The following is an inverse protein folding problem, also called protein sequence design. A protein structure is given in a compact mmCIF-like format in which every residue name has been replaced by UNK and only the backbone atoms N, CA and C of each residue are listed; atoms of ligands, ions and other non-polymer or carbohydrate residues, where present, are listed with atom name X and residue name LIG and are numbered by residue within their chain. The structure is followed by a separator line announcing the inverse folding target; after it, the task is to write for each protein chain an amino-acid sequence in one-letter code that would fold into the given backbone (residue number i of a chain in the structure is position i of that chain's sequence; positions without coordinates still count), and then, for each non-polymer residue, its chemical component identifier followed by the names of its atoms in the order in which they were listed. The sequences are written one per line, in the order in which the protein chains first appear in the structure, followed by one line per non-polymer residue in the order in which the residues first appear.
data_IF_158386202327
#
_entry.id   IF_158386202327
#
_cell.length_a   1.000
_cell.length_b   1.000
_cell.length_c   1.000
_cell.angle_alpha   90.00
_cell.angle_beta   90.00
_cell.angle_gamma   90.00
#
_symmetry.space_group_name_H-M   'P 1'
#
loop_
_entity.id
_entity.type
_entity.pdbx_description
1 polymer ?
#
# COMPACT_ATOMS: atom_id res chain seq x y z
N UNK A 1 5.70 15.31 22.29
CA UNK A 1 6.04 15.07 20.76
C UNK A 1 5.32 16.15 19.52
N UNK A 2 6.00 17.27 18.97
CA UNK A 2 5.25 17.39 17.65
C UNK A 2 5.26 16.65 16.65
N UNK A 3 4.12 15.94 16.30
CA UNK A 3 4.20 15.40 14.80
C UNK A 3 4.47 15.65 13.83
N UNK A 4 5.43 15.98 13.40
CA UNK A 4 5.55 15.59 11.89
C UNK A 4 4.73 15.46 10.63
N UNK A 5 3.67 15.89 10.43
CA UNK A 5 2.17 15.08 9.44
C UNK A 5 2.71 14.95 7.66
N UNK A 6 3.32 14.68 7.17
CA UNK A 6 3.41 14.34 5.57
C UNK A 6 1.99 14.60 4.84
N UNK A 7 2.18 16.50 4.76
CA UNK A 7 1.14 17.11 3.71
C UNK A 7 0.72 16.66 2.55
N UNK A 8 1.62 15.84 1.98
CA UNK A 8 1.50 14.86 0.83
C UNK A 8 0.58 13.81 1.12
N UNK A 9 0.48 12.97 1.89
CA UNK A 9 -0.08 11.74 2.73
C UNK A 9 -1.49 12.63 2.69
N UNK A 10 -1.33 13.15 3.23
CA UNK A 10 -2.88 14.10 3.88
C UNK A 10 -3.37 14.33 2.46
N UNK A 11 -2.82 15.18 1.85
CA UNK A 11 -3.32 15.57 0.41
C UNK A 11 -3.64 14.34 -0.36
N UNK A 12 -2.99 13.61 -0.76
CA UNK A 12 -3.26 12.25 -1.08
C UNK A 12 -4.26 11.19 -0.69
N UNK A 13 -4.60 11.58 0.69
CA UNK A 13 -5.50 10.28 1.29
C UNK A 13 -6.95 11.13 1.11
N UNK A 14 -7.04 12.81 1.63
CA UNK A 14 -7.90 13.35 1.63
C UNK A 14 -8.68 13.34 -0.38
N UNK A 15 -7.72 13.48 -1.22
CA UNK A 15 -8.21 13.30 -2.44
C UNK A 15 -9.05 12.11 -2.69
N UNK A 16 -8.58 10.56 -2.27
CA UNK A 16 -8.75 9.14 -2.33
C UNK A 16 -9.99 9.42 -1.72
N UNK A 17 -10.13 9.63 -0.72
CA UNK A 17 -11.86 10.14 -0.10
C UNK A 17 -12.78 10.22 -0.98
N UNK A 18 -12.21 11.96 -1.76
CA UNK A 18 -13.43 12.25 -2.57
C UNK A 18 -13.90 11.45 -3.59
N UNK A 19 -12.85 10.85 -4.47
CA UNK A 19 -13.00 10.16 -5.79
C UNK A 19 -13.43 8.74 -5.05
N UNK A 20 -13.42 8.24 -4.36
CA UNK A 20 -14.21 6.84 -3.89
C UNK A 20 -15.70 7.36 -3.69
N UNK A 21 -16.09 8.30 -2.75
CA UNK A 21 -17.39 9.08 -2.71
C UNK A 21 -17.58 8.82 -3.87
N UNK A 22 -17.17 10.00 -4.84
CA UNK A 22 -17.91 10.09 -5.87
C UNK A 22 -18.12 9.06 -7.09
N UNK A 23 -16.76 8.05 -6.87
CA UNK A 23 -17.24 6.46 -7.63
C UNK A 23 -17.98 6.02 -7.12
N UNK A 24 -18.75 5.87 -5.55
CA UNK A 24 -19.31 5.29 -4.97
C UNK A 24 -20.89 5.65 -5.41
N UNK A 25 -21.49 7.15 -5.12
CA UNK A 25 -22.34 7.57 -5.71
C UNK A 25 -22.90 7.02 -7.25
N UNK A 26 -21.64 7.15 -7.92
CA UNK A 26 -22.06 6.74 -9.24
C UNK A 26 -22.26 5.43 -9.70
N UNK A 27 -21.25 4.44 -9.21
CA UNK A 27 -21.84 2.95 -9.33
C UNK A 27 -22.71 2.46 -8.45
N UNK A 28 -23.66 3.33 -7.21
CA UNK A 28 -25.05 3.04 -7.16
C UNK A 28 -26.13 3.47 -7.66
N UNK A 29 -25.55 4.40 -8.16
CA UNK A 29 -26.76 5.42 -9.14
C UNK A 29 -26.92 4.42 -10.60
N UNK A 30 -25.94 3.97 -10.88
CA UNK A 30 -25.73 3.49 -12.54
C UNK A 30 -25.64 2.46 -12.87
N UNK A 31 -25.57 1.81 -11.80
CA UNK A 31 -25.02 -0.18 -11.67
C UNK A 31 -23.49 -0.18 -11.89
N UNK A 32 -22.95 -1.51 -11.79
CA UNK A 32 -21.62 -1.64 -10.71
C UNK A 32 -20.44 -2.24 -12.31
N UNK A 33 -19.48 -1.49 -11.92
CA UNK A 33 -17.91 -1.58 -12.99
C UNK A 33 -17.81 -2.97 -12.87
N UNK A 34 -17.30 -3.55 -13.71
CA UNK A 34 -16.30 -4.91 -13.69
C UNK A 34 -14.78 -4.85 -13.27
N UNK A 35 -14.43 -3.80 -12.79
CA UNK A 35 -12.99 -3.55 -13.08
C UNK A 35 -12.70 -4.28 -11.64
N UNK A 36 -13.63 -4.55 -10.05
CA UNK A 36 -13.37 -5.42 -9.29
C UNK A 36 -14.58 -6.01 -8.80
N UNK A 37 -13.98 -6.69 -7.95
CA UNK A 37 -14.82 -8.21 -7.46
C UNK A 37 -16.05 -7.43 -6.85
N UNK A 38 -15.99 -6.56 -5.60
CA UNK A 38 -17.79 -5.71 -5.15
C UNK A 38 -16.86 -4.59 -4.25
N UNK A 39 -17.78 -3.67 -5.63
CA UNK A 39 -17.30 -2.10 -5.14
C UNK A 39 -17.57 -1.85 -4.23
N UNK A 40 -18.36 -1.94 -3.63
CA UNK A 40 -19.20 -2.05 -1.62
C UNK A 40 -17.94 -2.15 -0.81
N UNK A 41 -17.28 -3.38 -0.68
CA UNK A 41 -16.33 -3.65 -0.23
C UNK A 41 -14.85 -3.25 -0.44
N UNK A 42 -14.91 -2.87 -1.10
CA UNK A 42 -13.68 -2.00 -1.97
C UNK A 42 -13.59 -0.58 -1.58
N UNK A 43 -14.53 0.45 -1.62
CA UNK A 43 -14.85 1.41 -1.32
C UNK A 43 -14.68 1.56 0.25
N UNK A 44 -15.39 0.35 1.13
CA UNK A 44 -14.61 0.49 2.71
C UNK A 44 -13.35 0.17 2.46
N UNK A 45 -12.41 -0.54 2.60
CA UNK A 45 -11.63 -1.32 2.61
C UNK A 45 -10.34 -0.26 2.04
N UNK A 46 -10.40 0.48 0.66
CA UNK A 46 -9.46 1.50 0.34
C UNK A 46 -10.22 2.70 1.24
N UNK A 47 -11.14 3.19 1.71
CA UNK A 47 -11.58 4.22 2.62
C UNK A 47 -10.80 4.39 4.21
N UNK A 48 -10.50 3.01 4.45
CA UNK A 48 -10.00 2.59 5.89
C UNK A 48 -8.83 2.58 5.92
N UNK A 49 -8.38 2.50 4.45
CA UNK A 49 -6.66 2.78 3.83
C UNK A 49 -6.64 4.18 3.90
N UNK A 50 -7.20 4.98 3.40
CA UNK A 50 -7.17 6.60 2.87
C UNK A 50 -7.50 7.38 4.37
N UNK A 51 -8.06 7.06 5.67
CA UNK A 51 -8.21 7.24 6.82
C UNK A 51 -6.82 7.14 7.54
N UNK A 52 -6.35 5.82 7.23
CA UNK A 52 -4.92 5.36 8.36
C UNK A 52 -3.62 6.27 7.59
N UNK A 53 -3.91 6.49 6.43
CA UNK A 53 -3.01 7.80 5.61
C UNK A 53 -3.18 9.03 6.18
N UNK A 54 -4.55 9.43 6.95
CA UNK A 54 -4.79 11.06 6.69
C UNK A 54 -4.45 11.21 8.30
N UNK A 55 -4.01 9.49 9.44
CA UNK A 55 -4.31 9.99 11.12
C UNK A 55 -2.70 9.76 11.22
N UNK A 56 -1.50 9.03 10.31
CA UNK A 56 0.00 8.68 10.31
C UNK A 56 -0.28 8.40 11.68
N UNK A 57 -1.01 7.46 12.42
CA UNK A 57 -0.27 6.83 13.56
C UNK A 57 0.90 6.03 13.39
N UNK A 58 1.62 5.90 14.79
CA UNK A 58 2.69 4.76 14.79
C UNK A 58 2.62 3.28 14.23
N UNK A 59 3.50 3.54 13.07
CA UNK A 59 3.64 2.33 11.78
C UNK A 59 1.96 2.38 10.88
N UNK A 60 1.57 3.39 10.76
CA UNK A 60 0.50 3.60 9.84
C UNK A 60 0.94 3.33 8.35
N UNK A 61 1.97 2.86 7.76
CA UNK A 61 2.57 2.73 6.52
C UNK A 61 2.56 1.29 6.45
N UNK A 62 2.91 0.71 7.51
CA UNK A 62 3.02 -0.80 7.75
C UNK A 62 1.25 -1.51 7.67
N UNK A 63 0.22 -0.86 8.36
CA UNK A 63 -0.98 -0.90 8.27
C UNK A 63 -1.62 -0.95 7.14
N UNK A 64 -0.71 0.13 6.75
CA UNK A 64 -2.28 0.39 5.28
C UNK A 64 -1.42 -0.44 4.02
N UNK A 65 -0.30 -1.04 4.43
CA UNK A 65 0.64 -1.89 3.40
C UNK A 65 -0.24 -3.30 3.85
N UNK A 66 -0.36 -3.57 5.10
CA UNK A 66 -0.83 -4.99 4.88
C UNK A 66 -2.17 -5.14 4.62
N UNK A 67 -3.18 -4.34 4.61
CA UNK A 67 -4.71 -4.20 3.88
C UNK A 67 -4.76 -3.92 2.36
N UNK A 68 -3.56 -3.35 1.53
CA UNK A 68 -3.28 -3.29 0.21
C UNK A 68 -3.02 -4.68 -0.20
N UNK A 69 -2.30 -5.36 0.59
CA UNK A 69 -2.13 -6.90 0.31
C UNK A 69 -2.93 -7.23 0.00
N UNK A 70 -3.57 -6.95 1.00
CA UNK A 70 -5.54 -8.66 1.16
C UNK A 70 -6.24 -7.69 0.12
N UNK A 71 -6.52 -6.67 -0.04
CA UNK A 71 -7.04 -5.83 -1.29
C UNK A 71 -6.76 -6.59 -2.93
N UNK A 72 -4.86 -6.66 -2.84
CA UNK A 72 -4.88 -7.12 -4.35
C UNK A 72 -5.05 -8.31 -4.39
N UNK A 73 -4.86 -9.19 -3.21
CA UNK A 73 -5.00 -10.42 -3.71
C UNK A 73 -6.78 -10.79 -3.74
N UNK A 74 -7.52 -10.11 -3.42
CA UNK A 74 -8.50 -10.62 -3.08
C UNK A 74 -8.91 -9.53 -4.77
N UNK A 75 -8.57 -8.66 -5.47
CA UNK A 75 -8.75 -8.37 -7.09
C UNK A 75 -8.25 -9.33 -7.92
N UNK A 76 -6.92 -9.91 -7.87
CA UNK A 76 -5.98 -11.31 -8.02
C UNK A 76 -7.38 -12.06 -8.50
N UNK A 77 -7.59 -12.77 -7.36
CA UNK A 77 -9.04 -13.74 -7.12
C UNK A 77 -10.15 -13.61 -7.94
N UNK A 78 -10.67 -11.80 -7.90
CA UNK A 78 -11.39 -11.70 -9.04
C UNK A 78 -11.46 -11.78 -10.36
N UNK A 79 -10.17 -11.36 -10.68
CA UNK A 79 -9.71 -11.33 -12.58
C UNK A 79 -9.85 -12.70 -12.98
N UNK A 80 -9.83 -14.11 -12.08
CA UNK A 80 -9.86 -15.26 -12.09
C UNK A 80 -11.07 -15.92 -12.56
N UNK A 81 -11.75 -15.56 -11.37
CA UNK A 81 -13.11 -15.95 -10.85
C UNK A 81 -14.46 -15.81 -11.98
N UNK A 82 -14.34 -14.12 -12.26
CA UNK A 82 -15.06 -13.45 -13.15
C UNK A 82 -14.87 -13.17 -14.53
N UNK A 83 -14.15 -14.19 -14.98
CA UNK A 83 -14.43 -14.53 -16.63
C UNK A 83 -15.90 -15.09 -16.88
N UNK A 84 -16.41 -15.66 -15.81
CA UNK A 84 -18.00 -16.11 -16.78
C UNK A 84 -19.02 -14.87 -16.63
N UNK A 85 -18.66 -13.84 -15.84
CA UNK A 85 -19.39 -12.46 -15.88
C UNK A 85 -19.57 -11.93 -16.87
N UNK A 86 -17.96 -12.09 -17.68
CA UNK A 86 -17.61 -11.18 -18.63
C UNK A 86 -17.81 -11.97 -20.46
N UNK A 87 -17.92 -13.27 -20.35
CA UNK A 87 -18.26 -14.26 -21.67
C UNK A 87 -19.62 -13.26 -21.79
N UNK A 88 -20.99 -12.76 -21.32
CA UNK A 88 -21.81 -12.27 -22.04
C UNK A 88 -21.65 -10.79 -22.70
N UNK A 89 -20.31 -9.98 -22.01
CA UNK A 89 -20.41 -8.98 -22.22
C UNK A 89 -19.98 -8.36 -23.80
N UNK A 90 -18.20 -9.06 -23.40
CA UNK A 90 -17.77 -8.84 -24.66
C UNK A 90 -17.77 -9.68 -25.91
N UNK A 91 -18.59 -10.39 -25.98
CA UNK A 91 -19.51 -11.23 -27.41
C UNK A 91 -18.14 -11.66 -28.03
N UNK A 92 -17.27 -11.80 -28.09
CA UNK A 92 -16.26 -11.85 -28.26
C UNK A 92 -15.01 -12.69 -27.59
N UNK A 93 -14.55 -14.33 -27.99
CA UNK A 93 -13.70 -14.33 -27.26
C UNK A 93 -12.11 -14.00 -27.23
N UNK A 94 -11.57 -13.34 -27.72
CA UNK A 94 -10.84 -12.71 -28.47
C UNK A 94 -10.45 -11.62 -27.55
N UNK A 95 -11.39 -10.96 -27.24
CA UNK A 95 -11.45 -9.53 -26.38
C UNK A 95 -11.54 -10.13 -24.73
N UNK A 96 -12.18 -10.86 -24.67
CA UNK A 96 -12.55 -11.48 -23.44
C UNK A 96 -11.18 -12.57 -22.55
N UNK A 97 -10.49 -13.05 -23.83
CA UNK A 97 -9.02 -13.27 -23.54
C UNK A 97 -7.86 -11.78 -23.01
N UNK A 98 -8.06 -11.22 -23.52
CA UNK A 98 -7.32 -10.13 -23.94
C UNK A 98 -7.38 -8.91 -22.45
N UNK A 99 -8.94 -9.27 -22.61
CA UNK A 99 -9.17 -8.24 -20.99
C UNK A 99 -9.03 -8.88 -19.81
N UNK A 100 -8.74 -10.16 -19.47
CA UNK A 100 -9.08 -11.32 -18.57
C UNK A 100 -7.20 -11.30 -18.37
N UNK A 101 -6.30 -10.90 -19.34
CA UNK A 101 -5.20 -10.87 -19.14
C UNK A 101 -4.78 -9.40 -18.74
N UNK A 102 -5.25 -8.68 -19.38
CA UNK A 102 -4.92 -7.15 -19.38
C UNK A 102 -5.21 -7.21 -17.65
N UNK A 103 -6.40 -7.34 -16.93
CA UNK A 103 -6.92 -7.50 -15.74
C UNK A 103 -5.86 -7.99 -14.72
N UNK A 104 -5.73 -9.22 -14.82
CA UNK A 104 -4.98 -10.22 -14.06
C UNK A 104 -3.29 -9.20 -14.20
N UNK A 105 -2.84 -8.93 -14.73
CA UNK A 105 -1.69 -8.49 -15.47
C UNK A 105 -1.44 -7.29 -14.63
N UNK A 106 -2.59 -6.50 -14.68
CA UNK A 106 -2.57 -4.74 -13.81
C UNK A 106 -2.60 -5.32 -12.47
N UNK A 107 -3.81 -6.51 -11.70
CA UNK A 107 -3.81 -6.86 -10.66
C UNK A 107 -2.47 -7.52 -10.21
N UNK A 108 -2.01 -8.06 -10.99
CA UNK A 108 -0.50 -9.04 -9.91
C UNK A 108 0.92 -8.06 -10.00
N UNK A 109 0.56 -6.50 -10.71
CA UNK A 109 1.82 -5.85 -10.86
C UNK A 109 1.78 -4.73 -9.97
N UNK A 110 0.16 -4.80 -9.40
CA UNK A 110 -0.10 -3.67 -8.36
C UNK A 110 0.15 -4.70 -7.07
N UNK A 111 0.03 -5.73 -6.69
CA UNK A 111 0.01 -6.56 -5.66
C UNK A 111 1.71 -6.74 -5.46
N UNK A 112 2.38 -6.93 -6.28
CA UNK A 112 3.73 -6.97 -6.35
C UNK A 112 4.31 -5.65 -6.02
N UNK A 113 4.00 -4.22 -6.26
CA UNK A 113 4.30 -3.20 -5.85
C UNK A 113 4.06 -2.86 -4.44
N UNK A 114 2.82 -3.28 -4.06
CA UNK A 114 2.34 -3.25 -2.44
C UNK A 114 3.08 -4.35 -1.75
N UNK A 115 3.58 -5.31 -2.11
CA UNK A 115 4.60 -6.14 -1.57
C UNK A 115 5.80 -5.62 -1.04
N UNK A 116 6.31 -5.50 -2.09
CA UNK A 116 7.51 -4.14 -2.41
C UNK A 116 7.97 -3.08 -1.14
N UNK A 117 6.68 -2.54 -0.68
CA UNK A 117 6.10 -1.26 -0.46
C UNK A 117 5.99 -2.05 1.19
N UNK A 118 5.42 -3.15 1.45
CA UNK A 118 5.66 -3.78 2.64
C UNK A 118 6.68 -4.42 2.83
N UNK A 119 7.45 -4.58 2.38
CA UNK A 119 8.94 -5.41 2.84
C UNK A 119 9.34 -4.22 3.18
N UNK A 120 9.73 -2.64 2.22
CA UNK A 120 9.93 -1.28 2.52
C UNK A 120 10.07 -1.02 3.85
N UNK A 121 8.98 -0.90 4.32
CA UNK A 121 8.02 -0.77 5.92
C UNK A 121 8.40 -1.40 6.70
N UNK A 122 8.67 -3.02 6.53
CA UNK A 122 9.10 -3.35 7.72
C UNK A 122 10.55 -3.97 7.66
N UNK A 123 11.48 -3.82 6.65
CA UNK A 123 12.91 -4.10 6.81
C UNK A 123 13.45 -2.61 6.57
N UNK A 124 14.21 -2.08 7.31
CA UNK A 124 15.02 -1.26 7.95
C UNK A 124 16.73 -1.31 6.76
N UNK A 125 16.44 -2.39 5.77
CA UNK A 125 17.95 -1.92 5.40
C UNK A 125 17.30 -2.41 3.85
N UNK A 126 15.98 -1.93 3.37
CA UNK A 126 15.97 -2.45 2.16
C UNK A 126 16.44 -0.99 1.27
N UNK A 127 16.67 -1.24 -0.17
CA UNK A 127 17.52 -0.43 -0.95
C UNK A 127 15.90 1.20 -1.24
N UNK A 128 16.07 1.66 -0.55
CA UNK A 128 14.86 2.99 -1.06
C UNK A 128 14.91 3.39 -2.82
N UNK A 129 16.55 3.42 -3.12
CA UNK A 129 15.51 4.35 -4.80
C UNK A 129 15.69 3.03 -5.12
N UNK A 130 16.32 1.90 -5.02
CA UNK A 130 15.80 0.51 -6.11
C UNK A 130 14.14 0.39 -5.92
N UNK A 131 13.54 0.28 -4.32
CA UNK A 131 11.94 0.04 -4.23
C UNK A 131 11.22 1.44 -5.23
N UNK A 132 12.21 2.63 -4.65
CA UNK A 132 10.78 3.34 -5.01
C UNK A 132 10.93 3.50 -6.56
N UNK A 133 11.87 2.91 -7.43
CA UNK A 133 12.34 3.15 -9.25
C UNK A 133 11.15 1.85 -9.16
N UNK A 134 11.00 0.69 -8.72
CA UNK A 134 10.41 -0.82 -9.26
C UNK A 134 8.81 -0.33 -8.64
N UNK A 135 8.73 0.36 -7.55
CA UNK A 135 7.45 0.48 -7.23
C UNK A 135 6.05 1.66 -8.16
N UNK A 136 7.12 2.81 -8.29
CA UNK A 136 6.64 3.15 -9.63
C UNK A 136 6.46 2.62 -11.19
N UNK A 137 7.66 1.99 -11.46
CA UNK A 137 7.62 1.16 -12.81
C UNK A 137 6.33 0.03 -13.08
N UNK A 138 5.90 -0.59 -11.35
CA UNK A 138 4.96 -1.54 -11.40
C UNK A 138 3.15 -1.29 -11.21
N UNK A 139 3.13 0.08 -11.01
CA UNK A 139 2.10 0.88 -10.43
C UNK A 139 1.53 1.89 -11.64
N UNK A 140 2.84 2.04 -12.19
CA UNK A 140 2.60 2.75 -13.91
C UNK A 140 2.03 1.87 -14.90
N UNK A 141 2.76 0.75 -15.00
CA UNK A 141 2.36 -0.60 -16.13
C UNK A 141 0.63 -0.90 -15.53
N UNK A 142 0.83 -1.69 -14.37
CA UNK A 142 -0.35 -1.74 -13.74
C UNK A 142 -1.28 -0.62 -14.38
N UNK A 143 -1.12 0.86 -13.85
CA UNK A 143 -2.12 1.94 -14.28
C UNK A 143 -2.71 1.93 -16.04
N UNK A 144 -1.50 1.68 -16.52
CA UNK A 144 -1.54 1.69 -18.15
C UNK A 144 -2.31 0.71 -18.70
N UNK A 145 -2.30 -0.72 -18.18
CA UNK A 145 -3.21 -1.66 -18.43
C UNK A 145 -4.82 -1.69 -18.45
N UNK A 146 -4.75 -1.21 -16.85
CA UNK A 146 -6.40 -0.71 -16.27
C UNK A 146 -7.28 0.06 -17.26
N UNK A 147 -5.89 0.90 -17.60
CA UNK A 147 -7.11 2.33 -17.91
C UNK A 147 -7.20 1.45 -19.73
N UNK A 148 -6.22 1.00 -20.29
CA UNK A 148 -6.50 0.53 -21.56
C UNK A 148 -7.39 -0.86 -21.84
N UNK A 149 -7.93 -1.31 -21.18
CA UNK A 149 -8.49 -2.28 -20.70
C UNK A 149 -10.10 -1.90 -20.33
N UNK A 150 -9.78 -0.75 -19.63
CA UNK A 150 -11.86 0.01 -19.03
C UNK A 150 -12.53 0.22 -19.67
N UNK A 151 -12.08 0.88 -21.18
CA UNK A 151 -13.29 1.25 -22.21
C UNK A 151 -13.84 -0.23 -22.44
N UNK A 152 -13.15 -1.21 -22.72
CA UNK A 152 -13.88 -2.50 -23.52
C UNK A 152 -14.81 -3.07 -22.80
N UNK A 153 -14.92 -2.27 -20.96
CA UNK A 153 -16.19 -3.05 -20.43
C UNK A 153 -17.47 -1.64 -19.83
N UNK A 154 -16.68 -1.01 -20.21
CA UNK A 154 -17.63 0.07 -20.18
C UNK A 154 -18.57 0.66 -21.56
N UNK A 155 -19.75 1.03 -21.61
CA UNK A 155 -20.77 1.55 -22.01
C UNK A 155 -20.72 2.22 -23.05
N UNK A 156 -20.29 2.95 -24.14
CA UNK A 156 -20.74 4.01 -24.16
C UNK A 156 -21.74 5.32 -24.25
N UNK A 157 -22.13 5.07 -22.72
CA UNK A 157 -23.58 6.59 -22.41
C UNK A 157 -22.38 6.99 -21.49
N UNK A 158 -22.75 8.15 -21.40
CA UNK A 158 -22.20 9.56 -20.62
C UNK A 158 -21.83 8.93 -18.93
N UNK A 159 -23.13 7.99 -18.06
CA UNK A 159 -22.86 8.14 -16.78
C UNK A 159 -21.98 7.33 -16.35
N UNK A 160 -22.08 6.07 -17.75
CA UNK A 160 -20.29 4.74 -17.72
C UNK A 160 -19.55 5.45 -17.71
N UNK A 161 -19.36 6.22 -18.45
CA UNK A 161 -18.20 7.22 -18.80
C UNK A 161 -17.23 8.10 -17.71
N UNK A 162 -18.24 8.24 -17.30
CA UNK A 162 -18.03 9.39 -15.85
C UNK A 162 -17.60 8.34 -14.87
N UNK A 163 -18.19 6.84 -14.42
CA UNK A 163 -17.80 6.11 -13.47
C UNK A 163 -16.57 5.48 -13.83
N UNK A 164 -16.42 5.50 -15.44
CA UNK A 164 -15.05 4.83 -15.46
C UNK A 164 -14.03 5.93 -14.83
N UNK A 165 -14.33 7.31 -15.31
CA UNK A 165 -12.91 8.22 -14.93
C UNK A 165 -13.10 8.64 -14.07
N UNK A 166 -14.13 8.44 -12.59
CA UNK A 166 -14.12 8.55 -11.60
C UNK A 166 -13.16 7.18 -10.52
N UNK A 167 -13.21 5.87 -11.36
CA UNK A 167 -12.86 4.96 -10.78
C UNK A 167 -11.13 5.01 -10.65
N UNK A 168 -10.43 5.82 -12.48
CA UNK A 168 -9.39 5.63 -12.58
C UNK A 168 -8.66 6.70 -11.99
N UNK A 169 -9.75 8.06 -11.29
CA UNK A 169 -8.96 8.95 -10.92
C UNK A 169 -9.00 8.43 -8.94
N UNK A 170 -9.37 7.48 -8.51
CA UNK A 170 -9.31 6.69 -7.65
C UNK A 170 -8.18 6.25 -7.34
N UNK A 171 -7.73 5.09 -8.34
CA UNK A 171 -6.33 4.74 -8.85
C UNK A 171 -5.34 5.11 -8.90
N UNK A 172 -5.52 6.06 -9.55
CA UNK A 172 -4.34 7.32 -9.35
C UNK A 172 -4.14 7.73 -7.59
N UNK A 173 -5.16 8.21 -7.51
CA UNK A 173 -4.75 9.15 -6.14
C UNK A 173 -4.05 7.83 -5.02
N UNK A 174 -4.68 6.86 -5.26
CA UNK A 174 -4.19 5.47 -4.36
C UNK A 174 -2.69 5.38 -5.16
N UNK A 175 -2.66 5.40 -5.85
CA UNK A 175 -1.07 4.52 -6.32
C UNK A 175 0.21 6.02 -6.03
N UNK A 176 -0.49 7.07 -5.99
CA UNK A 176 0.22 8.22 -5.23
C UNK A 176 0.45 8.61 -4.03
N UNK A 177 -0.81 7.75 -3.23
CA UNK A 177 -0.18 7.25 -1.74
C UNK A 177 0.91 6.54 -1.81
N UNK A 178 1.05 5.50 -1.90
CA UNK A 178 1.48 4.30 -2.56
C UNK A 178 2.84 4.70 -2.61
N UNK A 179 3.34 5.54 -3.56
CA UNK A 179 4.87 5.95 -3.71
C UNK A 179 4.76 6.59 -2.79
N UNK A 180 3.74 7.77 -2.17
CA UNK A 180 4.81 8.53 -1.04
C UNK A 180 4.92 7.51 0.77
N UNK A 181 4.21 6.37 0.86
CA UNK A 181 4.55 5.41 1.94
C UNK A 181 6.18 5.10 1.71
N UNK A 182 6.75 4.82 0.42
CA UNK A 182 8.10 4.68 0.63
C UNK A 182 9.19 5.68 0.78
N UNK A 183 8.93 7.26 0.12
CA UNK A 183 9.64 8.32 0.60
C UNK A 183 9.56 8.92 2.32
N UNK A 184 8.80 8.07 2.79
CA UNK A 184 8.39 8.64 4.28
C UNK A 184 8.78 7.20 5.38
N UNK A 185 9.38 5.85 4.74
CA UNK A 185 9.67 5.01 5.69
C UNK A 185 10.41 5.28 6.71
N UNK A 186 10.11 5.35 7.98
CA UNK A 186 11.35 5.74 9.23
C UNK A 186 12.55 4.79 8.98
N UNK A 187 13.57 5.78 8.76
CA UNK A 187 15.03 5.46 8.78
C UNK A 187 14.56 5.06 10.83
N UNK A 188 14.53 4.00 11.30
CA UNK A 188 14.39 3.70 12.53
C UNK A 188 15.76 4.37 12.84
N UNK A 189 15.63 4.99 13.60
CA UNK A 189 17.34 5.73 14.00
C UNK A 189 17.91 4.29 14.58
N UNK A 190 18.88 4.19 14.38
CA UNK A 190 20.09 3.55 14.44
C UNK A 190 20.41 4.64 15.72
N UNK A 191 19.64 4.55 16.88
CA UNK A 191 20.45 5.06 17.49
C UNK A 191 21.23 3.99 17.26
N UNK A 192 23.10 4.06 17.57
CA UNK A 192 23.84 3.78 17.53
C UNK A 192 23.78 3.05 19.12
N UNK A 193 23.49 1.38 18.90
CA UNK A 193 23.27 0.99 20.44
C UNK A 193 24.63 1.49 20.86
N UNK A 194 24.84 2.61 21.68
CA UNK A 194 26.21 2.68 22.60
C UNK A 194 26.30 1.11 22.85
N UNK A 195 27.33 0.54 22.40
CA UNK A 195 27.54 -0.81 23.08
C UNK A 195 28.24 -0.89 24.56
N UNK A 196 28.79 0.22 24.69
CA UNK A 196 29.03 0.96 26.24
C UNK A 196 28.14 0.63 27.41
N UNK A 197 26.37 0.95 26.84
CA UNK A 197 25.23 0.92 27.36
C UNK A 197 24.87 -0.15 27.74
N UNK A 198 25.04 -1.22 27.18
CA UNK A 198 24.72 -2.81 26.66
C UNK A 198 25.85 -3.49 27.80
N UNK A 199 27.21 -3.50 28.08
CA UNK A 199 27.89 -3.71 28.33
C UNK A 199 27.87 -3.26 30.01
N UNK A 200 27.71 -2.01 29.96
CA UNK A 200 27.60 -1.12 31.35
C UNK A 200 26.26 -1.93 32.35
N UNK A 201 25.31 -1.98 31.85
CA UNK A 201 24.18 -2.73 32.21
C UNK A 201 24.28 -4.25 32.49
N UNK A 202 25.06 -4.46 31.67
CA UNK A 202 25.21 -6.35 31.98
C UNK A 202 26.56 -6.35 33.23
N UNK A 203 27.23 -5.19 33.08
CA UNK A 203 28.27 -5.18 34.04
C UNK A 203 27.53 -4.86 35.32
N UNK A 204 26.78 -4.26 35.93
CA UNK A 204 25.91 -3.61 37.08
C UNK A 204 24.96 -4.98 37.30
N UNK A 205 24.43 -6.00 36.15
CA UNK A 205 23.86 -6.93 36.65
C UNK A 205 24.56 -7.84 37.13
N UNK A 206 25.26 -8.29 36.74
CA UNK A 206 26.48 -8.85 37.54
C UNK A 206 27.04 -8.44 38.73
N UNK A 207 27.29 -7.39 39.51
CA UNK A 207 27.44 -6.48 40.65
C UNK A 207 26.45 -6.76 41.33
N UNK A 208 25.22 -6.71 40.80
CA UNK A 208 23.89 -6.97 41.36
C UNK A 208 23.54 -8.16 41.86
N UNK A 209 24.02 -8.92 41.20
CA UNK A 209 23.73 -10.55 41.63
C UNK A 209 24.71 -10.85 42.54
N UNK A 210 25.94 -10.22 42.82
CA UNK A 210 27.32 -10.36 43.76
C UNK A 210 28.13 -11.40 42.81
N UNK A 211 28.28 -11.22 41.68
CA UNK A 211 29.18 -12.23 40.96
C UNK A 211 30.54 -11.98 40.33
N UNK A 212 30.48 -10.37 41.05
CA UNK A 212 31.85 -9.70 40.68
C UNK A 212 32.10 -8.82 42.25
N UNK A 213 33.20 -8.47 42.44
CA UNK A 213 33.35 -7.29 43.67
C UNK A 213 32.69 -5.90 43.12
N UNK A 214 32.91 -4.94 44.09
CA UNK A 214 33.16 -3.67 44.03
C UNK A 214 33.83 -3.17 43.31
N UNK A 215 35.26 -3.69 43.58
CA UNK A 215 36.61 -3.55 43.08
C UNK A 215 36.38 -3.68 41.50
N UNK A 216 36.01 -4.80 41.36
CA UNK A 216 36.10 -5.65 39.87
C UNK A 216 35.05 -4.44 38.95
N UNK A 217 34.01 -4.15 39.86
CA UNK A 217 32.58 -3.48 38.72
C UNK A 217 33.50 -1.66 38.09
N UNK A 218 34.44 -0.91 39.48
CA UNK A 218 34.77 -0.06 39.33
C UNK A 218 36.19 -0.16 38.18
N UNK A 219 36.59 -0.72 37.90
CA UNK A 219 38.35 -0.84 36.99
C UNK A 219 37.08 -1.59 35.83
N UNK A 220 36.43 -2.17 35.60
CA UNK A 220 35.67 -2.50 34.70
C UNK A 220 34.98 -1.49 33.41
N UNK A 221 34.22 -0.56 34.48
CA UNK A 221 33.75 0.66 34.26
C UNK A 221 34.86 1.36 33.98
N UNK A 222 35.71 1.65 34.60
CA UNK A 222 37.02 2.57 34.47
C UNK A 222 37.35 2.56 32.81
N UNK A 223 37.12 1.65 32.38
CA UNK A 223 38.35 0.84 31.05
C UNK A 223 37.12 0.59 30.30
N UNK A 224 36.15 1.03 29.84
CA UNK A 224 34.78 1.13 28.84
C UNK A 224 34.80 2.77 28.70
#
# INVERSE_FOLDING_TARGET
MQKTYNLKLLTGGVVLILTLIASFVLQNSFEKSYLTFNFTLETFLLMAVAFILILQFKSYGKTASIILVVYGAFNILYGILGSSSLSNLLGSLELEVLFILGLLLGHVLFEIAVLFVLLHVTQPRFDMKFTRRFVIGALTASLILLIAISPLVTYTTLPSVLRMVCAILSIVALYFCIVQMIEEAPVEENKPVNQTSKKQEELKKLYDRGLITQSEYEQRISDL
#
